data_IF_009966276922
#
_entry.id   IF_009966276922
#
_cell.length_a   1.000
_cell.length_b   1.000
_cell.length_c   1.000
_cell.angle_alpha   90.00
_cell.angle_beta   90.00
_cell.angle_gamma   90.00
#
_symmetry.space_group_name_H-M   'P 1'
#
loop_
_entity.id
_entity.type
_entity.pdbx_description
1 polymer ?
#
# COMPACT_ATOMS: atom_id res chain seq x y z
N UNK A 1 23.95 15.35 13.21
CA UNK A 1 24.61 13.62 13.47
C UNK A 1 24.84 14.03 14.64
N UNK A 2 24.11 13.45 15.94
CA UNK A 2 24.29 13.37 17.47
C UNK A 2 24.98 12.60 17.87
N UNK A 3 25.84 12.60 19.19
CA UNK A 3 27.20 11.30 19.86
C UNK A 3 26.92 11.51 21.01
N UNK A 4 26.22 10.53 20.89
CA UNK A 4 26.10 9.64 22.73
C UNK A 4 27.17 9.02 23.44
N UNK A 5 27.52 9.50 24.52
CA UNK A 5 28.62 8.72 25.01
C UNK A 5 28.32 7.75 26.29
N UNK A 6 28.74 6.78 26.90
CA UNK A 6 28.43 5.92 27.72
C UNK A 6 29.72 5.03 28.44
N UNK A 7 29.79 4.91 29.38
CA UNK A 7 30.72 4.23 30.48
C UNK A 7 31.79 4.30 29.95
N UNK A 8 32.50 4.33 28.56
CA UNK A 8 33.88 3.89 27.69
C UNK A 8 33.78 4.20 26.09
N UNK A 9 32.52 4.10 25.34
CA UNK A 9 32.43 4.07 24.45
C UNK A 9 31.50 5.27 23.67
N UNK A 10 32.06 5.90 22.77
CA UNK A 10 31.21 7.06 21.80
C UNK A 10 30.17 6.58 20.45
N UNK A 11 28.89 6.81 20.79
CA UNK A 11 28.08 6.09 19.84
C UNK A 11 27.61 7.54 18.56
N UNK A 12 28.09 7.10 17.28
CA UNK A 12 27.33 7.75 16.26
C UNK A 12 25.96 7.98 15.81
N UNK A 13 25.28 8.55 16.10
CA UNK A 13 23.67 8.78 15.64
C UNK A 13 23.75 9.31 14.21
N UNK A 14 22.75 9.30 13.53
CA UNK A 14 21.87 9.94 12.44
C UNK A 14 21.31 11.00 13.33
N UNK A 15 20.67 11.55 12.26
CA UNK A 15 19.78 12.92 12.72
C UNK A 15 18.39 12.32 13.13
N UNK A 16 18.00 10.96 12.62
CA UNK A 16 17.29 10.64 13.66
C UNK A 16 17.21 9.89 15.03
N UNK A 17 18.43 9.54 15.08
CA UNK A 17 19.05 9.29 16.27
C UNK A 17 19.43 7.48 16.10
N UNK A 18 19.41 7.10 14.95
CA UNK A 18 19.75 6.05 14.49
C UNK A 18 21.15 5.65 14.99
N UNK A 19 21.56 4.55 15.21
CA UNK A 19 23.25 4.03 14.92
C UNK A 19 23.56 3.61 13.66
N UNK A 20 24.31 4.33 13.54
CA UNK A 20 25.47 4.47 12.05
C UNK A 20 25.91 3.02 11.73
N UNK A 21 26.63 2.57 12.38
CA UNK A 21 27.17 1.35 12.70
C UNK A 21 26.74 0.43 13.49
N UNK A 22 25.55 -0.47 13.02
CA UNK A 22 24.96 -1.44 13.89
C UNK A 22 25.66 -2.53 14.79
N UNK A 23 26.97 -2.45 13.79
CA UNK A 23 28.10 -3.80 14.24
C UNK A 23 28.69 -2.68 16.00
N UNK A 24 28.43 -1.24 15.90
CA UNK A 24 28.85 -0.96 17.68
C UNK A 24 27.89 -1.13 18.39
N UNK A 25 26.28 -1.82 18.69
CA UNK A 25 25.16 -2.05 19.22
C UNK A 25 26.00 -2.77 20.39
N UNK A 26 25.64 -2.06 22.09
CA UNK A 26 26.04 -2.92 22.92
C UNK A 26 25.01 -2.58 23.30
N UNK A 27 24.66 -3.72 24.68
CA UNK A 27 23.68 -3.70 25.45
C UNK A 27 23.75 -2.28 26.43
N UNK A 28 24.73 -1.36 26.95
CA UNK A 28 24.85 -0.26 27.47
C UNK A 28 24.43 1.02 26.56
N UNK A 29 24.75 0.67 24.88
CA UNK A 29 23.59 1.86 23.98
C UNK A 29 22.23 2.00 24.32
N UNK A 30 21.55 0.47 24.59
CA UNK A 30 19.90 0.33 24.61
C UNK A 30 19.54 0.83 26.13
N UNK A 31 20.13 0.90 26.54
CA UNK A 31 20.42 1.69 28.04
C UNK A 31 20.21 2.55 28.22
N UNK A 32 21.12 3.37 28.16
CA UNK A 32 21.31 4.81 28.02
C UNK A 32 20.33 5.45 26.98
N UNK A 33 19.91 4.81 25.72
CA UNK A 33 18.59 5.41 25.02
C UNK A 33 17.53 5.30 25.27
N UNK A 34 17.59 3.94 26.02
CA UNK A 34 16.19 4.11 26.61
C UNK A 34 14.96 4.88 27.59
N UNK A 35 16.12 5.42 28.84
CA UNK A 35 15.35 7.23 29.01
C UNK A 35 14.85 8.20 28.20
N UNK A 36 15.33 8.22 27.05
CA UNK A 36 15.30 9.32 25.72
C UNK A 36 13.68 8.52 25.12
N UNK A 37 13.17 7.22 25.45
CA UNK A 37 12.03 6.78 24.92
C UNK A 37 11.21 6.28 25.60
N UNK A 38 11.25 7.08 26.54
CA UNK A 38 10.26 7.08 28.00
C UNK A 38 10.32 5.77 28.34
N UNK A 39 11.42 5.46 28.21
CA UNK A 39 11.37 3.64 28.81
C UNK A 39 12.36 3.81 30.27
N UNK A 40 12.07 3.90 31.11
CA UNK A 40 13.04 4.17 32.84
C UNK A 40 14.13 3.04 32.44
N UNK A 41 13.57 1.49 32.66
CA UNK A 41 14.91 0.24 32.68
C UNK A 41 13.98 -0.84 31.60
N UNK A 42 15.03 -1.50 30.78
CA UNK A 42 14.52 -2.31 30.04
C UNK A 42 14.12 -3.65 30.25
N UNK A 43 13.12 -4.49 30.62
CA UNK A 43 12.97 -5.40 31.19
C UNK A 43 13.22 -6.99 30.52
N UNK A 44 13.24 -7.64 31.00
CA UNK A 44 13.57 -9.27 30.01
C UNK A 44 12.54 -9.09 28.91
N UNK A 45 11.40 -8.81 29.08
CA UNK A 45 10.65 -8.48 27.76
C UNK A 45 11.05 -7.33 26.78
N UNK A 46 11.34 -6.59 26.98
CA UNK A 46 11.95 -5.97 26.10
C UNK A 46 13.68 -6.60 25.50
N UNK A 47 14.41 -6.54 26.24
CA UNK A 47 15.52 -7.66 26.17
C UNK A 47 15.12 -8.70 24.95
N UNK A 48 14.19 -9.30 24.97
CA UNK A 48 13.74 -10.64 23.98
C UNK A 48 13.13 -10.05 22.95
N UNK A 49 11.98 -9.04 22.56
CA UNK A 49 12.14 -8.03 21.15
C UNK A 49 13.34 -7.73 21.10
N UNK A 50 14.54 -6.94 21.10
CA UNK A 50 15.35 -5.78 20.81
C UNK A 50 16.43 -7.22 20.31
N UNK A 51 16.95 -8.54 20.66
CA UNK A 51 17.25 -9.45 20.64
C UNK A 51 17.06 -10.17 19.15
N UNK A 52 15.89 -10.40 19.17
CA UNK A 52 14.58 -10.83 17.95
C UNK A 52 15.13 -9.74 16.91
N UNK A 53 15.08 -8.52 16.64
CA UNK A 53 14.76 -8.24 15.96
C UNK A 53 16.62 -7.86 15.02
N UNK A 54 17.41 -8.03 16.12
CA UNK A 54 18.85 -7.99 15.97
C UNK A 54 19.08 -9.11 15.31
N UNK A 55 18.46 -10.35 15.82
CA UNK A 55 19.03 -11.96 14.98
C UNK A 55 18.67 -12.01 13.39
N UNK A 56 17.25 -11.15 13.43
CA UNK A 56 16.74 -11.49 12.03
C UNK A 56 17.40 -10.58 11.14
N UNK A 57 18.08 -9.19 11.91
CA UNK A 57 18.38 -8.24 11.07
C UNK A 57 19.78 -8.53 10.62
N UNK A 58 20.67 -9.50 11.33
CA UNK A 58 22.06 -9.93 11.20
C UNK A 58 21.36 -11.45 9.93
N UNK A 59 20.69 -11.69 9.94
CA UNK A 59 20.24 -13.30 9.02
C UNK A 59 19.61 -12.55 7.09
N UNK A 60 18.90 -11.23 7.49
CA UNK A 60 18.31 -10.98 6.20
C UNK A 60 18.32 -9.77 6.15
N UNK A 61 19.44 -8.70 6.90
CA UNK A 61 19.85 -7.32 6.63
C UNK A 61 18.77 -6.61 6.79
N UNK A 62 17.64 -7.13 7.06
CA UNK A 62 16.21 -6.37 7.15
C UNK A 62 15.26 -6.16 8.77
N UNK A 63 15.17 -5.23 9.56
CA UNK A 63 14.14 -5.20 10.52
C UNK A 63 12.68 -5.78 10.22
N UNK A 64 12.23 -6.81 11.21
CA UNK A 64 11.03 -7.68 11.30
C UNK A 64 9.82 -7.08 10.96
N UNK A 65 9.37 -7.48 10.10
CA UNK A 65 7.85 -6.78 10.18
C UNK A 65 6.95 -6.83 11.80
N UNK A 66 6.39 -5.93 12.07
CA UNK A 66 5.28 -5.94 13.70
C UNK A 66 4.82 -7.13 13.64
N UNK A 67 3.83 -7.99 13.28
CA UNK A 67 3.12 -9.07 13.31
C UNK A 67 3.95 -9.91 13.40
N UNK A 68 5.43 -10.31 12.81
CA UNK A 68 6.36 -11.10 12.56
C UNK A 68 6.54 -11.44 14.69
N UNK A 69 7.35 -10.07 14.54
CA UNK A 69 7.60 -9.75 16.21
C UNK A 69 6.52 -10.59 17.09
N UNK A 70 5.60 -9.78 16.93
CA UNK A 70 4.37 -10.11 17.57
C UNK A 70 3.75 -11.50 18.03
N UNK A 71 4.05 -12.21 16.80
CA UNK A 71 3.51 -13.71 16.94
C UNK A 71 4.67 -14.92 17.45
N UNK A 72 6.10 -14.06 17.20
CA UNK A 72 6.67 -14.67 18.02
C UNK A 72 7.38 -14.96 19.61
N UNK A 73 6.53 -13.79 20.28
CA UNK A 73 6.91 -13.56 21.37
C UNK A 73 5.46 -13.71 22.03
N UNK A 74 4.49 -13.78 21.68
CA UNK A 74 2.96 -14.07 21.72
C UNK A 74 2.25 -12.48 22.52
N UNK A 75 3.21 -11.59 21.66
CA UNK A 75 2.41 -10.63 21.92
C UNK A 75 1.33 -9.84 21.59
N UNK A 76 0.38 -9.16 21.85
CA UNK A 76 -0.71 -8.43 21.31
C UNK A 76 -0.17 -6.93 20.92
N UNK A 77 -0.43 -6.44 19.84
CA UNK A 77 -0.42 -4.99 19.29
C UNK A 77 -0.06 -3.90 21.03
N UNK A 78 -1.47 -4.08 21.28
CA UNK A 78 -1.63 -3.33 22.49
C UNK A 78 0.27 -3.39 23.78
N UNK A 79 0.39 -4.69 23.88
CA UNK A 79 1.59 -4.98 24.76
C UNK A 79 2.43 -5.00 24.40
N UNK A 80 2.87 -3.98 22.98
CA UNK A 80 4.07 -3.95 22.30
C UNK A 80 3.95 -2.79 22.43
N UNK A 81 3.18 -1.98 22.11
CA UNK A 81 2.31 -0.38 22.72
C UNK A 81 3.27 -0.02 24.45
N UNK A 82 2.96 -0.69 25.18
CA UNK A 82 2.87 -0.61 26.58
C UNK A 82 4.50 -0.89 26.41
N UNK A 83 5.16 -2.12 26.09
CA UNK A 83 6.49 -1.82 26.09
C UNK A 83 6.98 -0.89 25.35
N UNK A 84 6.99 -0.33 24.38
CA UNK A 84 7.51 0.75 23.66
C UNK A 84 6.69 1.66 23.32
N UNK A 85 6.28 2.29 24.44
CA UNK A 85 5.25 3.72 24.28
C UNK A 85 5.54 4.53 22.81
N UNK A 86 7.45 4.90 22.44
CA UNK A 86 7.62 5.21 21.41
C UNK A 86 7.28 4.44 19.99
N UNK A 87 6.62 3.41 20.13
CA UNK A 87 6.43 2.79 18.91
C UNK A 87 7.61 1.54 18.62
N UNK A 88 6.80 0.42 17.68
CA UNK A 88 8.20 -0.48 17.11
C UNK A 88 8.97 0.30 16.60
N UNK A 89 9.21 1.11 15.51
CA UNK A 89 10.02 1.96 14.70
C UNK A 89 11.31 2.60 15.52
N UNK A 90 10.25 3.57 16.08
CA UNK A 90 10.87 4.43 16.76
C UNK A 90 11.59 4.13 18.10
N UNK A 91 10.86 3.30 18.63
CA UNK A 91 10.92 2.32 20.27
C UNK A 91 12.33 1.44 19.69
N UNK A 92 11.89 -0.07 19.21
CA UNK A 92 12.07 -1.23 19.42
C UNK A 92 13.42 -1.48 18.32
N UNK A 93 12.97 -0.92 17.09
CA UNK A 93 14.30 -1.07 16.18
C UNK A 93 15.47 -0.10 16.34
N UNK A 94 15.19 1.07 16.68
CA UNK A 94 15.82 2.37 17.61
C UNK A 94 17.37 1.89 18.50
N UNK A 95 16.05 1.03 19.47
CA UNK A 95 16.80 0.62 20.73
C UNK A 95 17.41 -0.76 20.13
N UNK A 96 17.32 -1.44 19.28
CA UNK A 96 18.23 -2.84 18.76
C UNK A 96 19.07 -2.13 17.59
N UNK A 97 19.50 -1.10 17.83
CA UNK A 97 20.33 -0.53 16.93
C UNK A 97 20.29 -0.76 15.51
N UNK A 98 19.27 -1.17 14.86
CA UNK A 98 19.24 -1.10 13.42
C UNK A 98 18.14 0.14 13.03
N UNK A 99 18.88 0.35 11.65
CA UNK A 99 17.71 1.62 10.87
C UNK A 99 17.22 0.51 10.23
N UNK A 100 15.84 1.14 10.25
CA UNK A 100 14.31 1.34 9.31
C UNK A 100 14.85 1.37 7.98
N UNK A 101 15.73 2.14 7.89
CA UNK A 101 16.31 2.87 6.58
C UNK A 101 16.85 1.76 5.89
N UNK A 102 17.85 0.69 6.09
CA UNK A 102 18.38 -0.26 5.85
C UNK A 102 17.95 -0.54 4.21
N UNK A 103 16.45 -0.38 4.15
CA UNK A 103 15.80 -1.03 2.94
C UNK A 103 14.56 0.14 2.51
N UNK A 104 14.89 0.99 1.55
CA UNK A 104 14.25 1.95 1.23
C UNK A 104 12.45 1.35 0.83
N UNK A 105 11.88 1.86 1.43
CA UNK A 105 10.36 2.31 1.03
C UNK A 105 10.59 3.68 0.09
N UNK A 106 11.61 3.98 -0.56
CA UNK A 106 11.62 4.14 -1.78
C UNK A 106 11.54 3.27 -2.20
N UNK A 107 9.97 3.77 -2.88
CA UNK A 107 9.86 3.27 -4.44
C UNK A 107 10.77 3.04 -4.87
N UNK A 108 11.54 1.65 -5.66
CA UNK A 108 13.15 2.20 -7.10
C UNK A 108 12.34 3.00 -7.93
N UNK A 109 12.39 4.34 -7.63
CA UNK A 109 13.30 4.69 -8.72
C UNK A 109 14.34 4.24 -8.92
N UNK A 110 14.75 2.56 -9.20
CA UNK A 110 15.88 2.22 -9.35
C UNK A 110 16.85 3.06 -10.72
N UNK A 111 18.07 3.88 -10.67
CA UNK A 111 18.28 4.05 -11.51
C UNK A 111 19.55 2.91 -12.50
N UNK A 112 18.88 1.47 -12.81
CA UNK A 112 19.61 1.08 -13.26
C UNK A 112 18.24 -0.19 -13.87
N UNK A 113 17.96 0.37 -15.31
CA UNK A 113 18.03 0.60 -16.61
C UNK A 113 17.53 1.62 -17.53
N UNK A 114 17.90 2.05 -18.34
CA UNK A 114 17.14 2.79 -19.34
C UNK A 114 15.94 2.16 -19.96
N UNK A 115 15.03 1.86 -18.63
CA UNK A 115 13.64 1.93 -19.35
C UNK A 115 13.24 3.44 -20.20
N UNK A 116 13.25 2.93 -21.62
CA UNK A 116 12.91 4.18 -22.10
C UNK A 116 11.78 4.70 -21.78
N UNK A 117 11.65 5.25 -21.07
CA UNK A 117 10.51 6.13 -20.21
C UNK A 117 10.67 7.06 -21.51
N UNK A 118 9.79 6.72 -22.75
CA UNK A 118 9.46 7.46 -23.52
C UNK A 118 8.66 8.38 -22.69
N UNK A 119 8.49 9.35 -22.47
CA UNK A 119 7.77 10.42 -21.79
C UNK A 119 6.22 10.37 -22.59
N UNK A 120 5.62 9.26 -22.80
CA UNK A 120 4.31 9.15 -23.53
C UNK A 120 3.67 10.77 -23.11
N UNK A 121 3.04 11.65 -23.87
CA UNK A 121 2.54 12.94 -22.76
C UNK A 121 1.13 11.75 -22.54
N UNK A 122 0.95 12.25 -21.22
CA UNK A 122 -0.01 11.70 -21.22
C UNK A 122 -1.25 12.96 -21.64
N UNK A 123 -2.23 12.47 -22.70
CA UNK A 123 -3.00 13.08 -23.40
C UNK A 123 -3.87 13.50 -21.90
N UNK A 124 -3.73 15.05 -21.91
CA UNK A 124 -5.02 14.81 -20.46
C UNK A 124 -6.30 14.83 -21.03
N UNK A 125 -6.68 13.69 -20.65
CA UNK A 125 -7.89 12.94 -20.97
C UNK A 125 -8.67 13.62 -19.72
N UNK A 126 -9.80 13.78 -19.99
CA UNK A 126 -11.05 14.91 -19.10
C UNK A 126 -12.04 13.68 -19.49
N UNK A 127 -12.45 13.09 -18.02
CA UNK A 127 -13.69 11.86 -17.91
C UNK A 127 -14.15 12.79 -17.24
N UNK A 128 -16.40 12.63 -18.33
CA UNK A 128 -17.24 13.30 -17.45
C UNK A 128 -18.06 11.63 -16.53
N UNK A 129 -17.59 12.25 -15.21
CA UNK A 129 -18.64 11.68 -13.78
C UNK A 129 -19.73 12.13 -13.17
N UNK A 130 -20.50 11.49 -12.74
CA UNK A 130 -21.29 11.86 -12.28
C UNK A 130 -21.21 11.69 -10.87
N UNK A 131 -22.06 12.16 -9.88
CA UNK A 131 -21.81 12.65 -8.31
C UNK A 131 -21.73 11.24 -7.35
N UNK A 132 -21.80 10.41 -8.42
CA UNK A 132 -21.41 8.95 -7.81
C UNK A 132 -19.83 8.44 -7.92
N UNK A 133 -19.30 9.06 -8.94
CA UNK A 133 -18.05 9.14 -9.81
C UNK A 133 -18.17 7.50 -10.69
N UNK A 134 -19.11 7.72 -11.24
CA UNK A 134 -19.00 6.45 -12.59
C UNK A 134 -19.43 7.37 -14.07
N UNK A 135 -18.79 7.26 -14.53
CA UNK A 135 -18.55 7.66 -16.05
C UNK A 135 -19.90 7.81 -16.88
N UNK A 136 -20.40 8.94 -16.98
CA UNK A 136 -21.64 9.23 -17.80
C UNK A 136 -22.01 8.90 -18.73
N UNK A 137 -20.90 9.03 -19.57
CA UNK A 137 -21.03 7.89 -21.24
C UNK A 137 -19.93 6.90 -20.97
N UNK A 138 -20.44 5.32 -20.87
CA UNK A 138 -19.25 4.23 -20.97
C UNK A 138 -18.82 3.96 -22.28
N UNK A 139 -18.85 5.01 -23.55
CA UNK A 139 -18.14 4.64 -24.55
C UNK A 139 -16.79 5.55 -24.20
N UNK A 140 -17.02 6.40 -23.41
CA UNK A 140 -15.58 7.27 -23.06
C UNK A 140 -14.69 6.67 -22.32
N UNK A 141 -15.14 5.10 -21.76
CA UNK A 141 -14.15 4.66 -21.34
C UNK A 141 -12.45 4.16 -22.09
N UNK A 142 -11.59 3.97 -21.40
CA UNK A 142 -10.47 3.36 -21.89
C UNK A 142 -9.87 2.68 -20.61
N UNK A 143 -8.63 2.35 -21.08
CA UNK A 143 -7.75 1.32 -19.85
C UNK A 143 -6.94 2.42 -18.82
N UNK A 144 -6.58 3.71 -19.04
CA UNK A 144 -5.71 5.00 -18.35
C UNK A 144 -7.60 5.10 -17.42
N UNK A 145 -8.15 5.19 -17.84
CA UNK A 145 -9.46 5.58 -17.15
C UNK A 145 -9.49 4.12 -15.66
N UNK A 146 -9.65 3.09 -16.06
CA UNK A 146 -9.47 1.97 -15.35
C UNK A 146 -8.63 1.98 -14.41
N UNK A 147 -7.35 2.64 -14.98
CA UNK A 147 -5.97 2.55 -13.87
C UNK A 147 -6.23 3.79 -13.33
N UNK A 148 -6.93 4.75 -13.45
CA UNK A 148 -6.75 6.24 -12.44
C UNK A 148 -7.77 5.58 -11.69
N UNK A 149 -9.41 5.21 -11.80
CA UNK A 149 -10.17 4.68 -10.90
C UNK A 149 -9.80 3.52 -9.82
N UNK A 150 -8.84 2.41 -10.53
CA UNK A 150 -7.91 1.50 -9.31
C UNK A 150 -7.23 2.36 -8.42
N UNK A 151 -6.52 3.45 -8.62
CA UNK A 151 -6.01 4.74 -7.81
C UNK A 151 -6.54 5.25 -7.11
N UNK A 152 -8.08 5.53 -7.22
CA UNK A 152 -9.09 6.33 -6.60
C UNK A 152 -9.96 5.66 -5.31
N UNK A 153 -9.85 4.36 -6.17
CA UNK A 153 -10.25 3.26 -5.30
C UNK A 153 -9.66 3.00 -4.36
N UNK A 154 -8.32 3.06 -4.07
CA UNK A 154 -7.13 2.57 -2.98
C UNK A 154 -6.78 1.12 -3.72
N UNK A 155 -7.07 0.73 -4.42
CA UNK A 155 -6.31 -0.96 -4.55
C UNK A 155 -5.00 -0.52 -4.44
N UNK A 156 -4.73 -1.63 -3.91
CA UNK A 156 -3.27 -2.27 -3.54
C UNK A 156 -2.59 -2.80 -4.71
N UNK A 157 -2.23 -1.91 -5.50
CA UNK A 157 -1.06 -2.19 -6.36
C UNK A 157 -1.57 -2.06 -7.90
N UNK A 158 -0.87 -2.65 -8.67
CA UNK A 158 -1.44 -2.05 -10.36
C UNK A 158 -2.85 -3.70 -10.55
N UNK A 159 -3.66 -3.38 -11.53
CA UNK A 159 -4.42 -4.47 -11.95
C UNK A 159 -3.46 -5.32 -12.37
N UNK A 160 -4.00 -6.42 -12.06
CA UNK A 160 -3.66 -7.60 -12.42
C UNK A 160 -3.73 -8.35 -13.55
N UNK A 161 -4.23 -9.19 -14.34
CA UNK A 161 -4.53 -10.05 -15.74
C UNK A 161 -5.96 -10.69 -15.35
N UNK A 162 -5.95 -11.06 -14.40
CA UNK A 162 -7.48 -11.47 -13.29
C UNK A 162 -8.14 -10.37 -13.27
N UNK A 163 -7.98 -9.49 -13.31
CA UNK A 163 -8.78 -7.81 -13.12
C UNK A 163 -9.08 -7.25 -14.29
N UNK A 164 -8.50 -7.44 -15.48
CA UNK A 164 -8.41 -7.11 -16.88
C UNK A 164 -9.47 -8.18 -17.15
N UNK A 165 -9.55 -8.95 -17.11
CA UNK A 165 -10.83 -10.35 -17.69
C UNK A 165 -11.65 -10.03 -17.36
N UNK A 166 -12.05 -9.94 -15.87
CA UNK A 166 -12.94 -9.42 -15.69
C UNK A 166 -13.96 -8.26 -15.52
N UNK A 167 -13.42 -6.95 -16.50
CA UNK A 167 -13.34 -5.66 -16.75
C UNK A 167 -13.91 -5.83 -18.17
N UNK A 168 -12.76 -6.32 -18.68
CA UNK A 168 -13.46 -6.84 -20.36
C UNK A 168 -14.49 -7.47 -20.76
N UNK A 169 -14.59 -8.88 -19.83
CA UNK A 169 -16.14 -9.42 -19.50
C UNK A 169 -17.17 -9.06 -19.72
N UNK A 170 -16.93 -7.76 -18.51
CA UNK A 170 -18.45 -6.61 -17.72
C UNK A 170 -18.56 -5.91 -19.05
N UNK A 171 -17.69 -5.77 -19.78
CA UNK A 171 -17.96 -4.55 -21.10
C UNK A 171 -17.99 -5.35 -22.81
N UNK A 172 -17.88 -6.76 -22.60
CA UNK A 172 -18.17 -7.36 -23.75
C UNK A 172 -19.35 -7.77 -23.72
N UNK A 173 -20.26 -7.93 -22.15
CA UNK A 173 -21.66 -8.11 -22.20
C UNK A 173 -22.61 -6.87 -21.58
N UNK A 174 -22.04 -6.21 -21.50
CA UNK A 174 -22.47 -4.57 -21.61
C UNK A 174 -23.13 -4.54 -23.18
N UNK A 175 -21.63 -4.53 -24.05
CA UNK A 175 -21.92 -4.31 -24.78
C UNK A 175 -23.06 -5.12 -26.05
N UNK A 176 -22.93 -6.80 -25.37
CA UNK A 176 -24.39 -7.48 -26.36
C UNK A 176 -25.70 -7.02 -25.21
N UNK A 177 -25.76 -7.24 -23.99
CA UNK A 177 -27.31 -7.52 -23.57
C UNK A 177 -27.56 -5.57 -23.14
N UNK A 178 -26.93 -4.65 -23.33
CA UNK A 178 -26.63 -3.32 -22.53
C UNK A 178 -27.54 -3.39 -20.75
N UNK A 179 -26.85 -4.53 -20.39
CA UNK A 179 -27.12 -4.60 -19.02
C UNK A 179 -25.69 -5.24 -18.15
N UNK A 180 -25.82 -5.25 -16.92
CA UNK A 180 -24.88 -5.25 -16.18
C UNK A 180 -25.14 -6.67 -15.65
N UNK A 181 -23.95 -7.42 -16.15
CA UNK A 181 -23.79 -9.23 -15.53
C UNK A 181 -24.08 -8.93 -13.82
N UNK A 182 -24.34 -9.72 -13.72
CA UNK A 182 -24.99 -10.25 -11.61
C UNK A 182 -23.46 -10.45 -11.64
N UNK A 183 -23.17 -11.12 -10.04
CA UNK A 183 -22.02 -10.94 -9.32
C UNK A 183 -21.81 -12.54 -10.20
N UNK A 184 -22.57 -13.27 -9.95
CA UNK A 184 -22.90 -14.60 -9.92
C UNK A 184 -22.96 -15.45 -11.52
N UNK A 185 -23.00 -14.70 -12.39
CA UNK A 185 -22.86 -14.70 -14.20
C UNK A 185 -21.48 -14.19 -14.46
N UNK A 186 -21.01 -13.24 -14.08
CA UNK A 186 -19.47 -12.85 -13.93
C UNK A 186 -18.59 -14.14 -13.22
N UNK A 187 -18.76 -14.84 -12.35
CA UNK A 187 -18.26 -16.29 -11.51
C UNK A 187 -18.33 -17.10 -12.74
N UNK A 188 -19.44 -17.48 -13.01
CA UNK A 188 -19.31 -18.70 -13.87
C UNK A 188 -19.39 -18.17 -15.20
N UNK A 189 -18.78 -17.30 -15.98
CA UNK A 189 -18.22 -16.86 -17.35
C UNK A 189 -16.90 -16.90 -16.87
N UNK A 190 -16.57 -16.73 -15.90
CA UNK A 190 -14.44 -15.82 -15.97
C UNK A 190 -14.38 -17.39 -15.28
N UNK A 191 -14.96 -18.03 -14.66
CA UNK A 191 -14.47 -19.70 -13.82
C UNK A 191 -13.72 -19.18 -12.14
N UNK A 192 -14.54 -18.18 -11.37
CA UNK A 192 -13.88 -17.80 -10.40
C UNK A 192 -14.37 -17.97 -9.20
N UNK A 193 -13.93 -18.08 -8.01
CA UNK A 193 -15.35 -18.45 -7.20
C UNK A 193 -15.45 -16.46 -6.33
N UNK A 194 -17.36 -16.94 -5.74
CA UNK A 194 -17.24 -15.37 -5.09
C UNK A 194 -15.90 -14.62 -3.98
N UNK A 195 -16.01 -15.71 -3.49
CA UNK A 195 -14.40 -14.96 -2.35
C UNK A 195 -13.20 -14.90 -3.43
N UNK A 196 -13.01 -15.15 -4.38
CA UNK A 196 -11.96 -14.58 -5.05
C UNK A 196 -12.25 -13.49 -5.74
N UNK A 197 -13.52 -12.99 -6.24
CA UNK A 197 -14.02 -11.81 -6.55
C UNK A 197 -13.80 -10.72 -5.53
N UNK A 198 -14.07 -11.29 -4.58
CA UNK A 198 -13.69 -10.26 -2.94
C UNK A 198 -12.53 -10.07 -2.93
N UNK A 199 -11.87 -10.72 -2.59
CA UNK A 199 -10.32 -10.58 -2.99
C UNK A 199 -9.55 -10.10 -3.30
N UNK A 200 -9.85 -9.85 -4.81
CA UNK A 200 -9.82 -9.11 -6.10
C UNK A 200 -9.98 -7.82 -6.31
N UNK A 201 -11.41 -7.66 -5.62
CA UNK A 201 -11.73 -6.02 -5.46
C UNK A 201 -12.67 -5.76 -4.13
N UNK A 202 -11.87 -5.00 -3.40
CA UNK A 202 -12.00 -5.01 -1.59
C UNK A 202 -13.05 -3.56 -1.59
N UNK A 203 -13.29 -3.18 -2.86
CA UNK A 203 -14.14 -2.48 -2.88
C UNK A 203 -15.90 -2.98 -2.89
N UNK A 204 -16.01 -4.28 -3.10
CA UNK A 204 -17.20 -5.25 -3.55
C UNK A 204 -17.22 -5.04 -5.66
N UNK A 205 -17.95 -5.66 -5.87
CA UNK A 205 -18.25 -6.14 -7.25
C UNK A 205 -18.99 -4.34 -7.72
N UNK A 206 -19.99 -3.98 -7.49
CA UNK A 206 -20.69 -2.68 -8.06
C UNK A 206 -19.76 -1.30 -7.85
N UNK A 207 -19.25 -1.56 -6.95
CA UNK A 207 -18.29 -0.03 -6.26
C UNK A 207 -16.73 -0.20 -6.94
N UNK A 208 -16.27 -1.24 -7.11
CA UNK A 208 -15.37 -1.87 -7.78
C UNK A 208 -15.21 -2.17 -9.19
N UNK A 209 -15.36 -3.28 -9.46
CA UNK A 209 -15.29 -4.18 -10.62
C UNK A 209 -16.13 -3.21 -11.58
N UNK A 210 -17.36 -3.18 -11.81
CA UNK A 210 -18.24 -2.38 -12.54
C UNK A 210 -18.21 -0.73 -12.67
N UNK A 211 -17.65 -0.34 -11.26
CA UNK A 211 -17.60 1.38 -11.51
C UNK A 211 -16.25 1.23 -12.63
N UNK A 212 -14.89 0.61 -12.00
CA UNK A 212 -13.58 0.28 -12.89
C UNK A 212 -13.90 -0.08 -14.25
N UNK A 213 -14.68 -0.89 -14.67
CA UNK A 213 -15.14 -0.89 -16.00
C UNK A 213 -15.91 0.55 -16.69
N UNK A 214 -16.14 1.59 -15.99
CA UNK A 214 -17.38 2.59 -16.44
C UNK A 214 -18.64 2.24 -17.08
N UNK A 215 -19.10 1.31 -15.84
CA UNK A 215 -20.13 1.01 -16.47
C UNK A 215 -21.09 1.29 -15.56
N UNK A 216 -22.14 2.11 -15.77
CA UNK A 216 -23.44 2.49 -15.36
C UNK A 216 -24.78 2.04 -14.97
N UNK A 217 -25.34 1.58 -14.03
CA UNK A 217 -26.43 1.02 -13.58
C UNK A 217 -27.77 2.09 -14.58
N UNK A 218 -27.58 3.55 -14.36
CA UNK A 218 -28.29 4.37 -14.59
C UNK A 218 -28.28 4.83 -16.44
N UNK A 219 -26.90 4.36 -16.86
CA UNK A 219 -26.70 4.80 -18.11
C UNK A 219 -28.37 4.63 -19.58
N UNK A 220 -28.81 3.90 -19.30
CA UNK A 220 -30.38 3.48 -20.18
C UNK A 220 -31.01 4.82 -20.10
N UNK A 221 -30.86 5.76 -19.46
CA UNK A 221 -31.72 7.12 -19.22
C UNK A 221 -31.29 8.18 -19.89
N UNK A 222 -30.25 8.14 -20.23
CA UNK A 222 -29.40 8.98 -20.97
C UNK A 222 -29.44 9.35 -22.81
N UNK A 223 -29.15 7.99 -22.82
CA UNK A 223 -28.84 7.07 -24.56
C UNK A 223 -30.13 7.65 -25.78
N UNK A 224 -31.22 8.09 -24.46
CA UNK A 224 -32.94 8.57 -25.24
C UNK A 224 -32.54 10.14 -25.09
N UNK A 225 -32.12 10.99 -24.46
CA UNK A 225 -32.18 12.24 -24.43
C UNK A 225 -30.69 13.30 -25.52
N UNK A 226 -31.65 13.97 -26.31
CA UNK A 226 -30.85 14.25 -26.78
C UNK A 226 -29.70 15.03 -26.93
N UNK A 227 -28.08 14.37 -27.26
CA UNK A 227 -27.16 15.18 -26.83
C UNK A 227 -27.18 16.64 -27.53
N UNK A 228 -27.26 17.93 -26.21
CA UNK A 228 -27.10 18.95 -26.66
C UNK A 228 -25.60 19.28 -26.99
N UNK A 229 -25.40 19.43 -28.12
CA UNK A 229 -24.23 19.53 -28.99
C UNK A 229 -23.53 21.12 -28.38
N UNK A 230 -22.14 20.70 -27.99
CA UNK A 230 -21.45 21.27 -27.51
C UNK A 230 -21.44 22.65 -28.31
N UNK A 231 -21.10 23.79 -27.64
CA UNK A 231 -21.28 25.18 -28.45
C UNK A 231 -19.25 25.03 -29.12
N UNK A 232 -19.52 25.02 -30.46
CA UNK A 232 -18.78 25.66 -30.85
C UNK A 232 -18.09 26.94 -30.74
N UNK A 233 -16.85 26.84 -30.03
CA UNK A 233 -15.96 28.35 -29.70
C UNK A 233 -15.62 28.88 -31.26
N UNK A 234 -16.19 30.08 -31.17
CA UNK A 234 -15.86 31.02 -31.89
C UNK A 234 -14.46 31.67 -31.88
#
# INVERSE_FOLDING_TARGET
MQTVETKNKTYLLDDDGFLINPAQWDKDFAESLAPSLGIPALTTSHWNVLKFIRSTYLETDSCPLVHKTCKVHNLSIKDLQRLFPSGYQRGACKLAGVSFMAEGVCFPLSPTSEIQTRRIPLAKRVYRINVQGFLIDPNEWDEDYAIFKTRELRLLGPLTEKHWQIIRYLRSEFEKQNEIPTVFETCAAVGIDVNELAELFPSGYHRGAVKIAGLNLAAKAHLDAPVVAAPKRL
#
